data_IF_623587958984
#
_entry.id   IF_623587958984
#
_cell.length_a   1.000
_cell.length_b   1.000
_cell.length_c   1.000
_cell.angle_alpha   90.00
_cell.angle_beta   90.00
_cell.angle_gamma   90.00
#
_symmetry.space_group_name_H-M   'P 1'
#
loop_
_entity.id
_entity.type
_entity.pdbx_description
1 polymer ?
#
# COMPACT_ATOMS: atom_id res chain seq x y z
N UNK A 1 -27.21 1.03 -23.90
CA UNK A 1 -25.56 1.17 -23.69
C UNK A 1 -25.75 1.07 -22.07
N UNK A 2 -24.76 0.34 -21.77
CA UNK A 2 -25.18 0.04 -20.24
C UNK A 2 -23.84 1.21 -19.99
N UNK A 3 -24.28 1.87 -18.57
CA UNK A 3 -23.27 2.63 -18.23
C UNK A 3 -22.06 1.46 -17.56
N UNK A 4 -21.12 2.26 -17.27
CA UNK A 4 -20.09 2.06 -16.51
C UNK A 4 -20.06 1.14 -14.75
N UNK A 5 -20.92 0.42 -14.79
CA UNK A 5 -21.20 0.15 -13.24
C UNK A 5 -20.05 -0.25 -12.27
N UNK A 6 -19.19 -0.60 -12.77
CA UNK A 6 -18.43 -0.86 -11.90
C UNK A 6 -17.70 0.42 -11.30
N UNK A 7 -17.45 1.38 -11.76
CA UNK A 7 -16.73 2.66 -11.04
C UNK A 7 -17.11 2.76 -9.94
N UNK A 8 -18.70 2.73 -9.57
CA UNK A 8 -19.46 3.18 -8.34
C UNK A 8 -20.25 2.04 -7.73
N UNK A 9 -20.00 0.78 -8.15
CA UNK A 9 -20.83 -0.16 -7.33
C UNK A 9 -20.09 -0.42 -6.00
N UNK A 10 -20.64 -0.33 -5.44
CA UNK A 10 -20.09 -0.40 -3.83
C UNK A 10 -19.60 -1.41 -3.15
N UNK A 11 -19.90 -2.52 -4.25
CA UNK A 11 -19.30 -3.96 -3.29
C UNK A 11 -17.43 -3.85 -4.50
N UNK A 12 -17.33 -3.20 -5.05
CA UNK A 12 -16.40 -2.83 -5.66
C UNK A 12 -15.56 -2.00 -5.05
N UNK A 13 -16.01 -0.82 -4.58
CA UNK A 13 -15.26 0.23 -3.55
C UNK A 13 -15.04 -0.27 -2.65
N UNK A 14 -15.98 -1.36 -1.55
CA UNK A 14 -15.36 -1.84 -0.30
C UNK A 14 -14.09 -2.71 -0.94
N UNK A 15 -14.30 -3.74 -2.47
CA UNK A 15 -13.14 -4.71 -2.63
C UNK A 15 -11.85 -3.49 -2.26
N UNK A 16 -11.63 -1.95 -2.92
CA UNK A 16 -10.45 -1.51 -3.08
C UNK A 16 -9.64 -1.21 -1.99
N UNK A 17 -11.15 -0.35 -1.05
CA UNK A 17 -10.80 -0.60 0.17
C UNK A 17 -10.00 -1.53 1.00
N UNK A 18 -10.39 -2.18 0.85
CA UNK A 18 -9.85 -3.67 1.72
C UNK A 18 -8.20 -3.65 0.98
N UNK A 19 -7.99 -3.74 -0.20
CA UNK A 19 -6.96 -3.89 -0.94
C UNK A 19 -5.87 -2.84 -0.08
N UNK A 20 -6.27 -1.56 -0.33
CA UNK A 20 -5.50 -0.46 0.39
C UNK A 20 -5.18 -0.73 1.78
N UNK A 21 -5.91 -1.32 2.65
CA UNK A 21 -5.66 -1.59 4.26
C UNK A 21 -4.69 -2.92 4.16
N UNK A 22 -4.92 -3.75 3.31
CA UNK A 22 -4.03 -4.86 3.00
C UNK A 22 -2.38 -4.29 2.70
N UNK A 23 -2.73 -3.88 1.79
CA UNK A 23 -1.08 -3.19 1.19
C UNK A 23 -0.61 -1.89 2.23
N UNK A 24 -1.68 -0.96 2.67
CA UNK A 24 -0.96 -0.50 3.52
C UNK A 24 -0.14 -0.99 4.85
N UNK A 25 -1.09 -2.44 5.69
CA UNK A 25 -0.47 -2.87 6.54
C UNK A 25 0.64 -3.66 6.49
N UNK A 26 0.43 -3.96 5.14
CA UNK A 26 2.26 -4.54 4.73
C UNK A 26 3.19 -3.69 4.84
N UNK A 27 2.93 -2.69 4.24
CA UNK A 27 4.35 -1.50 4.41
C UNK A 27 4.39 -1.39 5.63
N UNK A 28 3.29 -1.13 6.71
CA UNK A 28 3.71 -0.58 7.73
C UNK A 28 4.53 -2.09 8.50
N UNK A 29 4.09 -3.23 7.96
CA UNK A 29 4.63 -4.45 8.61
C UNK A 29 6.27 -4.34 7.87
N UNK A 30 6.74 -4.26 7.31
CA UNK A 30 7.96 -4.46 6.41
C UNK A 30 8.86 -3.18 7.06
N UNK A 31 8.17 -1.66 7.38
CA UNK A 31 8.80 -0.67 7.63
C UNK A 31 9.15 -1.14 8.64
N UNK A 32 8.48 -1.33 9.88
CA UNK A 32 8.89 -1.75 11.40
C UNK A 32 10.38 -2.73 10.90
N UNK A 33 9.49 -3.70 10.58
CA UNK A 33 10.69 -4.73 10.58
C UNK A 33 12.08 -4.65 10.17
N UNK A 34 12.27 -3.47 9.58
CA UNK A 34 13.42 -3.05 9.33
C UNK A 34 14.10 -1.35 9.97
N UNK A 35 13.21 -1.60 11.20
CA UNK A 35 13.74 -0.07 11.82
C UNK A 35 13.24 1.28 11.50
N UNK A 36 12.49 1.60 10.30
CA UNK A 36 12.76 2.93 9.74
C UNK A 36 11.21 3.47 10.55
N UNK A 37 11.50 4.78 10.50
CA UNK A 37 10.64 5.33 10.58
C UNK A 37 9.42 6.20 9.39
N UNK A 38 8.35 6.61 9.58
CA UNK A 38 7.58 6.58 8.20
C UNK A 38 8.44 7.98 7.82
N UNK A 39 9.60 8.81 8.55
CA UNK A 39 10.03 10.07 7.83
C UNK A 39 10.61 9.16 6.99
N UNK A 40 12.08 8.46 7.69
CA UNK A 40 12.88 7.67 6.63
C UNK A 40 12.46 6.92 5.83
N UNK A 41 11.38 6.29 5.66
CA UNK A 41 10.82 5.62 4.51
C UNK A 41 10.23 6.87 3.32
N UNK A 42 9.84 7.46 4.08
CA UNK A 42 9.02 8.64 2.93
C UNK A 42 10.62 9.35 2.18
N UNK A 43 11.54 9.62 3.19
CA UNK A 43 12.57 10.08 2.29
C UNK A 43 13.30 9.07 1.62
N UNK A 44 13.82 7.75 1.80
CA UNK A 44 14.50 6.99 0.84
C UNK A 44 13.85 6.69 -0.48
N UNK A 45 11.97 6.86 -0.07
CA UNK A 45 11.72 6.49 -0.98
C UNK A 45 11.02 7.55 -2.28
N UNK A 46 11.32 8.77 -1.60
CA UNK A 46 10.33 9.89 -2.80
C UNK A 46 9.18 10.44 -2.18
N UNK A 47 8.66 9.65 -1.45
CA UNK A 47 7.14 10.01 -1.39
C UNK A 47 6.63 10.44 -0.21
N UNK A 48 5.91 11.41 -0.21
CA UNK A 48 5.85 12.40 0.84
C UNK A 48 5.24 11.82 2.11
N UNK A 49 5.64 12.24 3.50
CA UNK A 49 5.40 11.99 4.96
C UNK A 49 3.52 11.30 4.92
N UNK A 50 3.36 12.92 4.25
CA UNK A 50 1.68 13.19 4.50
C UNK A 50 0.92 11.88 3.51
N UNK A 51 1.57 11.54 2.43
CA UNK A 51 1.19 10.67 1.36
C UNK A 51 1.16 9.41 2.18
N UNK A 52 2.31 9.12 2.60
CA UNK A 52 2.77 7.64 3.35
C UNK A 52 1.95 7.28 4.32
N UNK A 53 1.46 7.88 4.99
CA UNK A 53 1.13 8.05 6.30
C UNK A 53 -0.86 7.73 5.80
N UNK A 54 -0.89 8.39 5.26
CA UNK A 54 -2.66 7.75 3.97
C UNK A 54 -2.66 6.80 3.47
N UNK A 55 -1.27 6.50 3.09
CA UNK A 55 -1.18 4.95 2.38
C UNK A 55 -1.22 3.84 3.28
N UNK A 56 -0.61 3.93 4.05
CA UNK A 56 0.41 3.27 5.51
C UNK A 56 -1.75 2.90 6.35
N UNK A 57 -2.47 4.00 6.55
CA UNK A 57 -3.81 3.72 6.73
C UNK A 57 -5.16 3.03 5.38
N UNK A 58 -4.37 2.68 4.70
CA UNK A 58 -5.53 2.54 3.91
C UNK A 58 -6.28 3.44 3.13
N UNK A 59 -5.70 4.60 3.15
CA UNK A 59 -6.66 5.71 2.90
C UNK A 59 -6.56 6.25 1.27
N UNK A 60 -5.78 5.71 1.05
CA UNK A 60 -5.52 5.72 -0.54
C UNK A 60 -4.68 5.28 -0.99
N UNK A 61 -4.49 5.06 -2.43
CA UNK A 61 -3.61 4.15 -2.98
C UNK A 61 -2.34 5.27 -3.88
N UNK A 62 -1.48 4.03 -4.55
CA UNK A 62 -0.62 4.96 -5.25
C UNK A 62 -0.34 4.13 -6.59
N UNK A 63 0.19 5.19 -7.47
CA UNK A 63 0.08 4.65 -9.09
C UNK A 63 1.56 3.66 -8.18
N UNK A 64 1.46 2.76 -9.53
CA UNK A 64 2.39 1.24 -9.06
C UNK A 64 3.68 2.15 -9.44
N UNK A 65 4.19 3.16 -10.01
CA UNK A 65 5.47 3.34 -9.73
C UNK A 65 5.79 3.92 -8.60
N UNK A 66 4.95 4.42 -8.00
CA UNK A 66 5.68 4.66 -6.50
C UNK A 66 5.57 4.05 -5.58
N UNK A 67 4.95 2.71 -5.80
CA UNK A 67 4.92 1.58 -5.20
C UNK A 67 6.16 1.07 -5.46
N UNK A 68 6.77 0.93 -6.48
CA UNK A 68 7.88 -0.09 -7.12
C UNK A 68 8.68 1.15 -6.47
N UNK A 69 9.01 2.40 -5.76
CA UNK A 69 9.66 2.92 -5.29
C UNK A 69 10.10 3.01 -3.81
N UNK A 70 8.78 2.51 -3.64
CA UNK A 70 8.53 1.86 -1.80
C UNK A 70 9.50 0.98 -1.62
N UNK A 71 9.02 -0.07 -3.07
CA UNK A 71 9.74 -1.73 -2.71
C UNK A 71 11.26 -1.38 -2.47
N UNK A 72 11.65 -0.71 -3.72
CA UNK A 72 12.64 -0.35 -3.03
C UNK A 72 13.50 0.37 -2.04
N UNK A 73 12.97 1.07 -1.94
CA UNK A 73 13.27 2.00 -0.40
C UNK A 73 12.99 0.54 0.71
N UNK A 74 12.01 -0.42 0.95
CA UNK A 74 11.96 -1.47 1.39
C UNK A 74 13.14 -2.53 1.27
N UNK A 75 13.85 -2.66 0.14
CA UNK A 75 14.32 -3.72 -0.09
C UNK A 75 13.42 -4.76 -0.58
N UNK A 76 12.61 -5.12 -1.00
CA UNK A 76 12.03 -6.19 -1.47
C UNK A 76 11.41 -5.86 -2.78
N UNK A 77 11.01 -7.05 -3.06
CA UNK A 77 10.38 -7.23 -4.54
C UNK A 77 8.76 -6.72 -4.21
N UNK A 78 8.00 -5.74 -5.59
CA UNK A 78 7.00 -4.97 -5.05
C UNK A 78 5.76 -6.15 -5.16
N UNK A 79 6.21 -7.78 -5.86
CA UNK A 79 5.43 -8.43 -5.54
C UNK A 79 4.86 -8.51 -3.91
N UNK A 80 6.08 -8.24 -2.81
CA UNK A 80 6.09 -8.63 -1.64
C UNK A 80 4.72 -7.43 -1.04
N UNK A 81 4.88 -6.46 -1.38
CA UNK A 81 3.92 -4.93 -1.11
C UNK A 81 1.89 -5.66 -1.00
N UNK A 82 1.87 -6.62 -2.36
CA UNK A 82 1.22 -6.54 -2.93
C UNK A 82 0.39 -8.10 -2.01
N UNK A 83 0.97 -9.04 -1.54
CA UNK A 83 0.40 -10.12 -1.06
C UNK A 83 0.73 -10.04 0.69
N UNK A 84 -0.33 -10.58 1.29
CA UNK A 84 -0.86 -10.56 2.41
C UNK A 84 0.43 -11.37 3.35
N UNK A 85 0.26 -10.87 4.54
CA UNK A 85 2.03 -10.99 5.23
C UNK A 85 1.44 -12.68 5.47
N UNK A 86 2.92 -13.01 4.75
CA UNK A 86 2.62 -14.89 5.43
C UNK A 86 2.72 -15.02 6.81
N UNK A 87 1.57 -16.53 7.66
CA UNK A 87 1.41 -16.36 8.37
C UNK A 87 0.38 -15.83 8.90
N UNK A 88 -0.54 -14.67 8.26
CA UNK A 88 -1.62 -13.83 8.81
C UNK A 88 -2.67 -15.18 7.95
N UNK A 89 -3.25 -15.49 8.30
CA UNK A 89 -4.51 -16.32 7.42
C UNK A 89 -3.72 -17.67 7.42
N UNK A 90 -3.09 -18.33 8.49
CA UNK A 90 -2.42 -19.61 8.10
C UNK A 90 -2.72 -20.27 9.52
#
# INVERSE_FOLDING_TARGET
MPTRPSQNNPDRVASWERTRRTVGATIVALRTERGLTQEALALSSGISRNVLIDVEHGRRGLLYERLFDLAEALDVPVAALLSERPGTGR
#
